data_IF_926401174015
#
_entry.id   IF_926401174015
#
_cell.length_a   1.000
_cell.length_b   1.000
_cell.length_c   1.000
_cell.angle_alpha   90.00
_cell.angle_beta   90.00
_cell.angle_gamma   90.00
#
_symmetry.space_group_name_H-M   'P 1'
#
loop_
_entity.id
_entity.type
_entity.pdbx_description
1 polymer ?
#
# COMPACT_ATOMS: atom_id res chain seq x y z
N UNK A 1 7.22 -11.75 -2.96
CA UNK A 1 6.83 -11.24 -1.20
C UNK A 1 5.84 -12.96 -1.50
N UNK A 2 5.79 -13.30 0.03
CA UNK A 2 4.95 -14.32 -0.08
C UNK A 2 3.37 -14.19 0.28
N UNK A 3 2.97 -12.73 -0.16
CA UNK A 3 1.68 -12.56 -0.19
C UNK A 3 0.88 -13.12 -1.45
N UNK A 4 -0.03 -13.19 -1.33
CA UNK A 4 -1.65 -13.56 -2.32
C UNK A 4 -1.33 -12.97 -3.57
N UNK A 5 -1.21 -11.37 -3.47
CA UNK A 5 -1.31 -10.90 -5.03
C UNK A 5 0.00 -11.46 -5.53
N UNK A 6 0.92 -11.09 -4.77
CA UNK A 6 2.50 -11.41 -5.94
C UNK A 6 2.21 -13.00 -5.90
N UNK A 7 1.87 -13.68 -5.12
CA UNK A 7 1.39 -15.03 -5.80
C UNK A 7 1.20 -15.72 -6.57
N UNK A 8 -0.63 -14.64 -7.24
CA UNK A 8 -1.72 -14.90 -7.61
C UNK A 8 -1.11 -14.53 -9.08
N UNK A 9 -0.48 -13.40 -9.16
CA UNK A 9 0.27 -12.83 -10.66
C UNK A 9 1.50 -13.86 -10.92
N UNK A 10 2.17 -14.33 -10.21
CA UNK A 10 3.03 -15.25 -10.31
C UNK A 10 2.74 -17.11 -10.89
N UNK A 11 1.22 -17.26 -9.92
CA UNK A 11 0.90 -19.05 -10.72
C UNK A 11 0.17 -17.87 -12.03
N UNK A 12 -0.38 -16.84 -12.48
CA UNK A 12 -1.43 -16.68 -13.51
C UNK A 12 -0.21 -17.05 -14.83
N UNK A 13 1.12 -16.06 -14.09
CA UNK A 13 2.08 -15.87 -15.42
C UNK A 13 2.85 -17.70 -15.86
N UNK A 14 2.96 -18.12 -14.61
CA UNK A 14 3.37 -19.44 -14.87
C UNK A 14 2.43 -20.15 -15.76
N UNK A 15 1.40 -19.85 -15.53
CA UNK A 15 0.49 -21.06 -16.73
C UNK A 15 0.34 -20.54 -17.96
N UNK A 16 0.39 -19.10 -18.27
CA UNK A 16 0.08 -18.92 -18.94
C UNK A 16 1.51 -18.50 -20.18
N UNK A 17 2.70 -18.50 -19.51
CA UNK A 17 4.27 -19.03 -20.26
C UNK A 17 4.45 -20.14 -20.54
N UNK A 18 4.65 -20.21 -21.99
CA UNK A 18 5.47 -21.31 -22.53
C UNK A 18 6.97 -22.05 -21.59
N UNK A 19 7.38 -21.00 -20.92
CA UNK A 19 9.12 -20.89 -20.71
C UNK A 19 8.83 -20.89 -19.33
N UNK A 20 10.11 -21.31 -18.54
CA UNK A 20 10.00 -20.20 -16.54
C UNK A 20 9.76 -19.43 -16.56
N UNK A 21 9.20 -18.82 -16.05
CA UNK A 21 9.26 -17.33 -15.29
C UNK A 21 10.38 -16.98 -14.81
N UNK A 22 11.29 -16.01 -15.20
CA UNK A 22 12.06 -15.54 -13.82
C UNK A 22 11.31 -14.85 -11.91
N UNK A 23 10.93 -14.78 -11.27
CA UNK A 23 10.80 -15.08 -9.93
C UNK A 23 11.74 -14.02 -9.07
N UNK A 24 11.87 -12.75 -8.59
CA UNK A 24 12.49 -12.03 -7.85
C UNK A 24 11.55 -11.66 -6.10
N UNK A 25 12.28 -12.21 -5.20
CA UNK A 25 11.98 -11.78 -4.47
C UNK A 25 13.25 -11.23 -3.39
N UNK A 26 12.77 -10.23 -2.42
CA UNK A 26 13.69 -8.99 -1.20
C UNK A 26 13.41 -10.12 -0.23
N UNK A 27 14.85 -10.61 0.34
CA UNK A 27 14.89 -11.27 1.77
C UNK A 27 15.58 -10.54 2.52
N UNK A 28 15.09 -10.15 3.89
CA UNK A 28 15.21 -9.19 4.52
C UNK A 28 15.92 -10.09 5.63
N UNK A 29 16.74 -9.58 6.31
CA UNK A 29 17.62 -9.93 7.46
C UNK A 29 17.11 -10.26 9.00
N UNK A 30 15.85 -8.92 9.24
CA UNK A 30 15.11 -9.35 10.12
C UNK A 30 13.86 -10.31 9.57
N UNK A 31 13.88 -11.26 10.44
CA UNK A 31 12.71 -12.51 9.76
C UNK A 31 11.44 -11.86 10.52
N UNK A 32 11.04 -10.54 11.08
CA UNK A 32 9.52 -10.08 11.13
C UNK A 32 9.28 -9.28 9.54
N UNK A 33 9.87 -8.94 8.76
CA UNK A 33 9.81 -8.79 7.30
C UNK A 33 10.17 -9.66 6.54
N UNK A 34 10.75 -10.99 6.39
CA UNK A 34 11.17 -11.93 5.64
C UNK A 34 10.00 -12.90 5.33
N UNK A 35 9.91 -12.78 4.00
CA UNK A 35 8.65 -13.62 3.07
C UNK A 35 9.31 -14.83 2.33
N UNK A 36 10.65 -14.90 2.49
CA UNK A 36 11.43 -15.37 1.19
C UNK A 36 10.67 -16.94 1.31
N UNK A 37 10.55 -17.54 2.76
CA UNK A 37 10.33 -19.28 2.56
C UNK A 37 8.84 -19.38 1.67
N UNK A 38 7.94 -18.62 2.49
CA UNK A 38 6.29 -18.77 1.12
C UNK A 38 6.68 -18.72 -0.26
N UNK A 39 7.54 -17.57 -0.23
CA UNK A 39 8.15 -17.32 -2.07
C UNK A 39 8.50 -18.14 -2.68
N UNK A 40 9.52 -19.04 -1.70
CA UNK A 40 10.23 -20.21 -2.26
C UNK A 40 9.23 -21.32 -2.56
N UNK A 41 8.45 -21.52 -1.94
CA UNK A 41 7.20 -22.81 -1.96
C UNK A 41 6.50 -22.55 -3.11
N UNK A 42 6.08 -21.15 -3.28
CA UNK A 42 5.52 -20.86 -4.47
C UNK A 42 6.02 -20.86 -5.73
N UNK A 43 7.53 -20.49 -5.86
CA UNK A 43 8.25 -20.92 -6.96
C UNK A 43 8.45 -22.02 -7.08
N UNK A 44 8.80 -22.60 -6.24
CA UNK A 44 8.39 -24.56 -6.76
C UNK A 44 7.56 -25.13 -6.89
N UNK A 45 6.25 -24.55 -6.79
CA UNK A 45 4.66 -25.13 -6.89
C UNK A 45 5.09 -24.86 -8.74
N UNK A 46 5.04 -23.23 -9.11
CA UNK A 46 5.37 -22.85 -10.21
C UNK A 46 6.39 -23.22 -11.43
N UNK A 47 7.23 -23.91 -10.91
CA UNK A 47 8.23 -24.29 -11.64
C UNK A 47 9.16 -23.46 -12.29
N UNK A 48 9.28 -22.05 -11.29
CA UNK A 48 9.48 -20.82 -11.82
C UNK A 48 11.04 -20.69 -11.74
N UNK A 49 12.09 -19.64 -12.07
CA UNK A 49 13.72 -19.69 -11.75
C UNK A 49 13.41 -18.61 -10.98
N UNK A 50 14.00 -19.22 -9.57
CA UNK A 50 13.70 -17.73 -8.13
C UNK A 50 15.11 -17.14 -8.22
N UNK A 51 14.86 -16.00 -8.00
CA UNK A 51 15.92 -14.87 -7.24
C UNK A 51 15.72 -14.20 -5.75
N UNK A 52 16.42 -14.40 -4.41
CA UNK A 52 16.33 -14.14 -3.85
C UNK A 52 17.33 -12.97 -3.71
N UNK A 53 17.08 -11.60 -3.79
CA UNK A 53 18.03 -10.68 -3.39
C UNK A 53 18.25 -9.98 -1.56
N UNK A 54 19.05 -10.28 -1.14
CA UNK A 54 19.48 -10.16 0.34
C UNK A 54 19.53 -8.98 0.49
N UNK A 55 18.91 -8.34 1.35
CA UNK A 55 18.75 -6.77 1.67
C UNK A 55 19.04 -6.57 3.19
N UNK A 56 20.31 -5.92 3.89
CA UNK A 56 20.84 -5.57 5.12
C UNK A 56 20.54 -4.06 5.38
N UNK A 57 20.91 -3.59 6.55
CA UNK A 57 20.61 -2.37 6.83
C UNK A 57 21.81 -1.72 6.35
N UNK A 58 22.87 -1.85 5.99
CA UNK A 58 23.84 -0.98 5.62
C UNK A 58 23.32 -0.96 4.10
N UNK A 59 23.02 -1.90 3.32
CA UNK A 59 22.34 -1.51 1.90
C UNK A 59 21.46 -0.87 1.93
N UNK A 60 20.60 -0.67 3.16
CA UNK A 60 19.06 0.86 2.95
C UNK A 60 19.83 1.95 2.71
N UNK A 61 21.03 2.20 4.51
CA UNK A 61 21.47 2.93 4.43
C UNK A 61 22.74 3.39 3.60
N UNK A 62 23.35 2.96 2.62
CA UNK A 62 24.75 3.25 2.05
C UNK A 62 23.51 3.79 0.07
N UNK A 63 22.44 3.17 0.20
CA UNK A 63 21.59 3.80 -1.43
C UNK A 63 20.35 5.01 -0.42
N UNK A 64 20.68 5.62 0.42
CA UNK A 64 19.33 6.94 0.77
C UNK A 64 19.69 7.50 -0.14
N UNK A 65 20.73 8.52 -0.21
CA UNK A 65 21.05 9.95 -0.86
C UNK A 65 20.22 9.29 -2.07
N UNK A 66 21.07 8.48 -2.97
CA UNK A 66 20.58 7.88 -4.30
C UNK A 66 19.32 7.91 -4.72
N UNK A 67 18.58 7.38 -3.83
CA UNK A 67 17.26 6.88 -4.05
C UNK A 67 16.35 8.28 -3.70
N UNK A 68 16.54 8.97 -2.62
CA UNK A 68 15.99 10.28 -2.45
C UNK A 68 15.87 11.41 -3.99
N UNK A 69 17.59 11.32 -4.60
CA UNK A 69 17.30 11.90 -5.73
C UNK A 69 16.74 11.47 -7.17
N UNK A 70 16.55 10.51 -6.67
CA UNK A 70 15.48 9.49 -8.18
C UNK A 70 14.27 9.51 -8.02
N UNK A 71 13.81 9.66 -6.72
CA UNK A 71 12.30 9.99 -6.28
C UNK A 71 12.20 11.52 -6.36
N UNK A 72 12.91 12.21 -6.14
CA UNK A 72 12.31 13.42 -6.61
C UNK A 72 11.40 14.38 -5.74
N UNK A 73 11.22 13.51 -4.27
CA UNK A 73 10.62 13.43 -3.02
C UNK A 73 10.95 12.93 -1.91
N UNK A 74 10.80 13.80 -0.81
CA UNK A 74 10.93 13.04 0.06
C UNK A 74 10.27 11.63 0.60
N UNK A 75 11.44 11.23 1.22
CA UNK A 75 10.97 9.28 1.41
C UNK A 75 11.01 9.26 3.02
N UNK A 76 10.24 8.42 3.63
CA UNK A 76 9.67 8.68 5.23
C UNK A 76 10.12 7.14 5.59
N UNK A 77 10.44 5.68 4.45
CA UNK A 77 10.31 4.97 5.02
C UNK A 77 11.55 4.19 3.53
N UNK A 78 12.37 3.04 4.27
CA UNK A 78 12.96 2.42 3.35
C UNK A 78 12.40 1.82 1.95
N UNK A 79 11.32 1.32 1.95
CA UNK A 79 10.67 0.78 1.03
C UNK A 79 10.97 1.04 -0.64
N UNK A 80 11.08 2.38 -0.91
CA UNK A 80 12.09 2.85 -1.95
C UNK A 80 13.23 2.38 -1.90
N UNK A 81 13.88 2.08 -1.29
CA UNK A 81 15.29 1.96 -1.63
C UNK A 81 15.43 0.57 -1.71
N UNK A 82 14.43 -0.15 -1.04
CA UNK A 82 14.79 -1.87 -1.33
C UNK A 82 14.00 -2.28 -2.99
N UNK A 83 13.11 -1.49 -3.01
CA UNK A 83 12.52 -1.38 -4.54
C UNK A 83 13.22 -0.96 -5.66
N UNK A 84 14.53 -0.12 -5.36
CA UNK A 84 15.25 0.44 -6.22
C UNK A 84 16.25 -0.41 -6.20
N UNK A 85 16.87 -1.04 -4.83
CA UNK A 85 17.85 -1.81 -5.43
C UNK A 85 17.28 -3.73 -6.35
N UNK A 86 16.27 -4.12 -6.06
CA UNK A 86 15.02 -5.25 -7.08
C UNK A 86 15.51 -4.83 -8.22
N UNK A 87 14.90 -3.39 -8.92
CA UNK A 87 15.00 -2.85 -9.85
C UNK A 87 16.48 -2.85 -10.50
N UNK A 88 17.40 -2.44 -9.39
CA UNK A 88 18.77 -2.47 -10.22
C UNK A 88 19.13 -3.72 -10.68
N UNK A 89 18.98 -4.93 -10.18
CA UNK A 89 19.51 -6.02 -9.86
C UNK A 89 18.33 -6.53 -11.23
N UNK A 90 17.10 -6.25 -11.18
CA UNK A 90 16.22 -6.70 -12.42
C UNK A 90 16.79 -6.31 -13.94
N UNK A 91 16.91 -5.10 -13.87
CA UNK A 91 18.16 -4.51 -15.15
C UNK A 91 19.08 -5.13 -15.32
N UNK A 92 20.06 -5.38 -14.63
CA UNK A 92 21.62 -6.04 -14.66
C UNK A 92 20.99 -7.77 -15.26
N UNK A 93 20.29 -8.52 -15.38
CA UNK A 93 20.19 -9.52 -15.53
C UNK A 93 19.00 -9.14 -17.15
N UNK A 94 19.45 -8.18 -17.69
CA UNK A 94 18.36 -7.40 -19.08
C UNK A 94 16.99 -7.47 -19.02
N UNK A 95 16.53 -7.58 -17.80
CA UNK A 95 15.31 -7.13 -18.01
C UNK A 95 14.41 -6.06 -17.69
N UNK A 96 13.55 -5.60 -18.74
CA UNK A 96 13.14 -4.72 -18.88
C UNK A 96 11.51 -3.93 -18.16
N UNK A 97 10.98 -5.30 -17.80
CA UNK A 97 9.79 -5.15 -17.10
C UNK A 97 9.34 -6.49 -15.98
N UNK A 98 8.92 -5.58 -14.89
CA UNK A 98 8.42 -6.58 -13.87
C UNK A 98 6.86 -6.74 -13.50
N UNK A 99 6.37 -7.72 -13.50
CA UNK A 99 4.68 -7.77 -13.01
C UNK A 99 4.89 -8.10 -11.25
N UNK A 100 3.83 -7.23 -10.70
CA UNK A 100 3.99 -7.34 -9.36
C UNK A 100 2.18 -7.26 -8.97
N UNK A 101 2.20 -7.56 -8.00
CA UNK A 101 1.04 -7.62 -6.68
C UNK A 101 0.29 -6.24 -6.48
N UNK A 102 1.36 -4.94 -6.80
CA UNK A 102 1.06 -3.59 -6.53
C UNK A 102 -0.72 -3.26 -6.76
N UNK A 103 -1.18 -2.34 -6.02
CA UNK A 103 -2.99 -2.13 -6.49
C UNK A 103 -3.50 -3.07 -6.14
N UNK A 104 -3.32 -4.41 -5.96
CA UNK A 104 -4.53 -4.89 -5.41
C UNK A 104 -5.05 -4.48 -4.12
N UNK A 105 -4.20 -4.31 -3.08
CA UNK A 105 -4.64 -4.00 -1.68
C UNK A 105 -5.93 -3.08 -2.09
N UNK A 106 -5.41 -1.60 -3.06
CA UNK A 106 -6.05 -0.69 -3.00
C UNK A 106 -7.75 -1.10 -3.83
N UNK A 107 -7.12 -2.51 -5.15
CA UNK A 107 -8.38 -2.98 -5.31
C UNK A 107 -9.33 -3.83 -4.57
N UNK A 108 -9.17 -4.64 -3.58
CA UNK A 108 -9.88 -5.72 -3.30
C UNK A 108 -10.11 -5.46 -1.80
N UNK A 109 -9.36 -4.04 -1.14
CA UNK A 109 -9.59 -3.86 0.48
C UNK A 109 -8.80 -4.50 1.17
N UNK A 110 -7.32 -4.74 0.96
CA UNK A 110 -6.40 -5.91 1.86
C UNK A 110 -6.00 -5.09 3.08
N UNK A 111 -5.77 -3.50 2.95
CA UNK A 111 -5.51 -2.96 3.96
C UNK A 111 -5.94 -3.03 5.20
N UNK A 112 -5.13 -3.33 6.21
CA UNK A 112 -6.15 -3.36 7.76
C UNK A 112 -7.25 -1.56 8.03
N UNK A 113 -6.53 -0.68 7.41
CA UNK A 113 -7.26 0.65 7.54
C UNK A 113 -8.89 0.49 6.50
N UNK A 114 -8.54 -0.08 5.91
CA UNK A 114 -10.25 -0.38 4.94
C UNK A 114 -11.03 -1.39 5.98
N UNK A 115 -10.37 -2.54 6.62
CA UNK A 115 -11.07 -3.37 7.27
C UNK A 115 -11.61 -2.50 8.90
N UNK A 116 -10.51 -1.40 9.41
CA UNK A 116 -11.30 -0.58 10.55
C UNK A 116 -12.15 -0.08 9.81
N UNK A 117 -12.56 0.88 8.66
CA UNK A 117 -13.67 1.72 8.35
C UNK A 117 -14.92 0.54 8.52
N UNK A 118 -14.84 -0.89 8.00
CA UNK A 118 -15.70 -1.71 7.47
C UNK A 118 -16.58 -1.65 8.80
N UNK A 119 -15.86 -1.79 9.85
CA UNK A 119 -16.53 -2.36 11.07
C UNK A 119 -16.94 -1.05 12.12
N UNK A 120 -15.97 -0.33 12.20
CA UNK A 120 -16.36 1.04 12.42
C UNK A 120 -17.41 1.89 11.97
N UNK A 121 -17.62 1.84 10.83
CA UNK A 121 -19.03 2.58 9.86
C UNK A 121 -19.99 1.31 9.34
N UNK A 122 -19.79 -0.08 9.67
CA UNK A 122 -20.35 -1.04 9.33
C UNK A 122 -21.05 -0.77 8.01
N UNK A 123 -19.60 -0.59 7.36
CA UNK A 123 -19.98 -0.28 5.55
C UNK A 123 -19.80 -1.69 5.17
N UNK A 124 -20.67 -2.57 4.47
CA UNK A 124 -20.85 -4.06 3.74
C UNK A 124 -21.02 -5.05 4.60
N UNK A 125 -21.12 -4.94 5.85
CA UNK A 125 -20.60 -5.89 6.98
C UNK A 125 -21.95 -6.00 7.87
N UNK A 126 -22.73 -7.19 7.94
CA UNK A 126 -23.29 -7.21 9.15
C UNK A 126 -22.62 -6.99 10.92
N UNK A 127 -23.61 -6.51 11.70
CA UNK A 127 -22.95 -6.50 13.28
C UNK A 127 -22.64 -7.51 13.65
N UNK A 128 -22.59 -8.97 13.17
CA UNK A 128 -21.61 -10.33 13.94
C UNK A 128 -20.78 -10.12 13.38
N UNK A 129 -20.61 -10.14 12.11
CA UNK A 129 -19.29 -10.03 11.14
C UNK A 129 -17.99 -8.65 11.74
N UNK A 130 -18.65 -7.48 12.52
CA UNK A 130 -17.89 -6.74 12.82
C UNK A 130 -17.17 -6.81 13.97
N UNK A 131 -17.73 -7.66 14.66
CA UNK A 131 -17.10 -8.28 16.12
C UNK A 131 -15.83 -8.74 15.63
N UNK A 132 -16.05 -10.03 14.86
CA UNK A 132 -14.94 -10.81 14.31
C UNK A 132 -14.25 -9.96 13.91
N UNK A 133 -14.06 -9.19 13.01
CA UNK A 133 -13.30 -8.21 12.24
C UNK A 133 -12.55 -7.41 13.52
N UNK A 134 -13.14 -6.66 14.26
CA UNK A 134 -12.19 -5.79 15.50
C UNK A 134 -11.81 -6.95 16.00
N UNK A 135 -11.70 -7.87 16.11
CA UNK A 135 -10.49 -9.21 16.91
C UNK A 135 -9.59 -9.62 16.02
N UNK A 136 -10.06 -9.57 14.85
CA UNK A 136 -8.90 -9.97 13.62
C UNK A 136 -7.99 -8.99 13.50
N UNK A 137 -8.30 -7.62 13.55
CA UNK A 137 -7.37 -6.48 13.82
C UNK A 137 -6.64 -6.39 14.58
N UNK A 138 -7.10 -6.45 15.52
CA UNK A 138 -6.24 -6.45 17.29
C UNK A 138 -5.33 -7.34 17.31
N UNK A 139 -5.55 -8.96 16.70
CA UNK A 139 -4.56 -9.88 16.72
C UNK A 139 -3.50 -9.74 15.57
N UNK A 140 -4.04 -8.59 14.36
CA UNK A 140 -3.02 -8.55 13.42
C UNK A 140 -1.66 -7.99 13.60
N UNK A 141 -0.81 -8.13 12.95
CA UNK A 141 0.93 -7.89 13.29
C UNK A 141 0.74 -6.81 13.48
N UNK A 142 1.43 -6.23 14.59
CA UNK A 142 2.04 -5.44 15.21
C UNK A 142 2.78 -4.12 14.20
N UNK A 143 3.04 -4.45 13.32
CA UNK A 143 4.16 -3.85 12.38
C UNK A 143 3.13 -2.67 11.36
N UNK A 144 1.77 -3.48 11.26
CA UNK A 144 0.40 -2.93 10.52
C UNK A 144 -0.05 -1.84 11.40
N UNK A 145 -0.49 -2.40 12.78
CA UNK A 145 -0.88 -1.08 13.89
C UNK A 145 -0.64 0.50 13.81
N UNK A 146 1.06 0.32 13.81
CA UNK A 146 1.51 1.69 13.78
C UNK A 146 1.49 2.31 12.80
N UNK A 147 1.53 1.88 11.64
CA UNK A 147 1.77 2.76 10.12
C UNK A 147 0.39 3.01 9.70
N UNK A 148 -0.36 2.32 9.75
CA UNK A 148 -1.56 2.27 9.54
C UNK A 148 -3.11 2.87 10.00
N UNK A 149 -3.26 2.85 11.35
CA UNK A 149 -3.92 3.13 11.98
C UNK A 149 -3.45 4.05 13.27
N UNK A 150 -4.02 5.37 12.74
CA UNK A 150 -3.70 6.92 13.50
C UNK A 150 -4.79 6.86 14.58
N UNK A 151 -4.31 7.23 15.71
CA UNK A 151 -4.81 6.97 17.21
C UNK A 151 -5.87 8.41 17.38
N UNK A 152 -5.71 8.86 15.91
CA UNK A 152 -6.43 10.36 16.37
C UNK A 152 -7.20 10.56 14.99
N UNK A 153 -8.53 10.35 14.94
CA UNK A 153 -9.46 11.07 13.81
C UNK A 153 -9.24 12.30 13.42
N UNK A 154 -8.58 12.41 11.97
CA UNK A 154 -8.16 13.83 11.46
C UNK A 154 -9.60 13.84 10.50
N UNK A 155 -10.81 15.04 10.95
CA UNK A 155 -11.88 15.08 9.80
C UNK A 155 -11.73 15.99 8.37
N UNK A 156 -11.92 15.46 7.41
CA UNK A 156 -12.15 16.00 6.29
C UNK A 156 -13.45 16.27 5.68
N UNK A 157 -13.56 17.65 5.37
CA UNK A 157 -15.11 17.85 4.95
C UNK A 157 -15.73 17.48 3.88
N UNK A 158 -15.05 17.31 3.00
CA UNK A 158 -15.45 17.23 1.43
C UNK A 158 -15.61 15.36 1.91
N UNK A 159 -14.72 14.44 2.75
CA UNK A 159 -14.62 12.98 2.55
C UNK A 159 -16.03 12.49 3.07
N UNK A 160 -16.22 13.89 4.56
CA UNK A 160 -17.49 12.85 5.12
C UNK A 160 -18.46 13.77 4.48
N UNK A 161 -19.24 14.74 3.94
CA UNK A 161 -20.04 15.02 3.08
C UNK A 161 -20.65 13.76 1.81
N UNK A 162 -19.25 13.12 1.23
CA UNK A 162 -19.41 12.45 0.28
C UNK A 162 -19.70 11.14 0.76
N UNK A 163 -19.23 10.48 1.87
CA UNK A 163 -19.20 9.19 1.88
C UNK A 163 -19.20 8.93 3.47
N UNK A 164 -19.99 10.01 4.48
CA UNK A 164 -20.41 9.88 5.92
C UNK A 164 -18.97 9.75 6.66
N UNK A 165 -17.82 9.65 6.50
CA UNK A 165 -16.85 9.86 7.05
C UNK A 165 -15.40 9.94 6.30
N UNK A 166 -14.29 9.98 7.15
CA UNK A 166 -13.00 10.81 6.56
C UNK A 166 -12.02 9.27 6.55
N UNK A 167 -12.05 8.46 5.32
CA UNK A 167 -11.57 7.24 5.33
C UNK A 167 -10.13 6.77 6.59
N UNK A 168 -9.67 5.90 6.89
CA UNK A 168 -8.97 5.82 7.99
C UNK A 168 -7.74 5.91 7.05
N UNK A 169 -7.36 5.24 6.00
CA UNK A 169 -6.12 4.90 4.90
C UNK A 169 -5.86 6.02 4.69
N UNK A 170 -6.63 7.42 4.91
CA UNK A 170 -6.20 9.04 4.70
C UNK A 170 -5.48 9.62 6.02
N UNK A 171 -5.83 8.99 7.01
CA UNK A 171 -5.30 9.68 8.23
C UNK A 171 -4.02 9.89 8.64
N UNK A 172 -2.92 9.24 7.93
CA UNK A 172 -1.28 9.54 8.14
C UNK A 172 -1.21 10.59 7.12
N UNK A 173 -2.24 10.97 5.82
CA UNK A 173 -1.28 11.51 4.87
C UNK A 173 -2.36 13.08 5.15
N UNK A 174 -3.17 13.22 6.00
CA UNK A 174 -4.10 14.29 6.55
C UNK A 174 -3.15 14.73 8.01
N UNK A 175 -2.75 13.83 8.80
CA UNK A 175 -1.77 14.29 9.62
C UNK A 175 -0.24 15.01 9.02
N UNK A 176 0.06 14.75 8.27
CA UNK A 176 1.36 15.22 7.19
C UNK A 176 0.87 16.36 7.18
N UNK A 177 -0.21 16.09 6.45
CA UNK A 177 -0.45 17.76 5.69
C UNK A 177 -0.87 18.51 6.71
N UNK A 178 -1.27 18.10 7.80
CA UNK A 178 -1.84 19.32 9.18
C UNK A 178 -0.45 19.77 9.63
N UNK A 179 0.57 18.89 9.86
CA UNK A 179 1.84 19.32 10.16
C UNK A 179 2.47 19.81 8.85
N UNK A 180 2.57 20.20 7.86
CA UNK A 180 3.33 21.13 6.68
C UNK A 180 2.90 21.97 6.85
N UNK A 181 1.61 22.30 6.47
CA UNK A 181 0.99 23.34 6.81
C UNK A 181 1.53 24.43 7.74
N UNK A 182 1.30 23.59 9.45
CA UNK A 182 2.26 24.14 10.13
C UNK A 182 3.55 25.39 9.89
N UNK A 183 4.16 24.65 9.03
CA UNK A 183 5.47 25.02 8.40
C UNK A 183 5.63 26.11 7.36
N UNK A 184 4.13 26.17 6.79
CA UNK A 184 4.59 27.42 5.75
C UNK A 184 4.12 28.53 6.08
N UNK A 185 4.96 29.46 5.25
CA UNK A 185 4.23 31.00 5.37
C UNK A 185 2.94 31.25 5.48
N UNK A 186 2.65 32.41 6.07
CA UNK A 186 1.05 32.62 6.20
C UNK A 186 0.46 32.93 4.37
N UNK A 187 1.05 33.18 3.81
CA UNK A 187 1.30 34.09 2.31
C UNK A 187 1.03 32.46 1.84
N UNK A 188 1.74 31.78 2.07
CA UNK A 188 1.34 30.60 1.53
C UNK A 188 -0.21 29.69 1.76
N UNK A 189 0.01 29.56 3.71
CA UNK A 189 -1.50 29.00 3.86
C UNK A 189 -2.79 29.62 3.08
N UNK A 190 -2.63 30.89 2.70
CA UNK A 190 -3.66 32.05 2.01
C UNK A 190 -4.15 30.82 0.96
N UNK A 191 -3.05 30.52 0.13
CA UNK A 191 -3.17 29.69 -1.06
C UNK A 191 -3.38 28.44 -1.08
N UNK A 192 -3.13 27.53 -0.11
CA UNK A 192 -3.38 25.91 0.19
C UNK A 192 -4.51 26.15 0.84
N UNK A 193 -5.29 26.44 1.87
CA UNK A 193 -6.60 26.91 2.43
C UNK A 193 -7.63 27.05 1.22
N UNK A 194 -7.31 27.49 0.30
CA UNK A 194 -8.53 27.45 -0.93
C UNK A 194 -8.59 25.97 -1.53
N UNK A 195 -7.62 25.06 -1.51
CA UNK A 195 -7.60 23.65 -2.06
C UNK A 195 -7.85 22.55 -0.91
N UNK A 196 -9.04 22.04 -1.55
CA UNK A 196 -9.69 20.39 -0.96
C UNK A 196 -9.24 19.39 -2.12
N UNK A 197 -8.16 18.68 -1.46
CA UNK A 197 -8.22 17.21 -2.42
C UNK A 197 -9.18 16.24 -2.82
N UNK A 198 -10.17 16.24 -1.40
CA UNK A 198 -11.28 15.35 -1.32
C UNK A 198 -12.08 15.73 -2.57
N UNK A 199 -12.53 17.11 -2.62
CA UNK A 199 -13.38 17.71 -3.91
C UNK A 199 -13.33 17.53 -4.99
N UNK A 200 -11.54 17.57 -4.76
CA UNK A 200 -11.28 17.79 -6.57
C UNK A 200 -11.00 15.78 -6.88
N UNK A 201 -10.97 14.98 -5.99
CA UNK A 201 -11.42 14.04 -6.43
C UNK A 201 -12.45 13.16 -6.43
N UNK A 202 -13.84 13.42 -5.62
CA UNK A 202 -15.32 13.61 -5.93
C UNK A 202 -15.52 14.48 -6.95
N UNK A 203 -15.08 15.15 -7.67
CA UNK A 203 -15.32 16.07 -9.12
C UNK A 203 -14.92 15.34 -10.29
N UNK A 204 -14.10 14.21 -10.11
CA UNK A 204 -13.67 13.85 -11.28
C UNK A 204 -14.35 12.30 -11.05
N UNK A 205 -15.17 11.77 -10.18
CA UNK A 205 -15.81 10.57 -10.29
C UNK A 205 -17.52 10.68 -10.76
N UNK A 206 -17.46 10.04 -11.54
CA UNK A 206 -19.46 9.56 -11.66
C UNK A 206 -20.45 9.29 -10.95
N UNK A 207 -20.52 9.88 -10.09
CA UNK A 207 -21.72 9.44 -8.74
C UNK A 207 -22.53 8.55 -9.01
N UNK A 208 -23.52 9.46 -10.13
CA UNK A 208 -24.88 8.64 -10.83
C UNK A 208 -24.57 7.01 -11.09
N UNK A 209 -23.14 7.38 -12.13
CA UNK A 209 -22.68 5.63 -12.50
C UNK A 209 -22.34 4.56 -11.52
N UNK A 210 -21.94 5.62 -10.13
CA UNK A 210 -21.06 4.55 -8.92
C UNK A 210 -22.51 4.16 -8.03
N UNK A 211 -23.32 4.59 -8.01
CA UNK A 211 -24.53 4.68 -7.21
C UNK A 211 -25.42 3.16 -7.89
N UNK A 212 -25.65 3.41 -9.35
CA UNK A 212 -26.41 2.65 -10.21
C UNK A 212 -25.53 0.94 -10.28
N UNK A 213 -24.38 1.42 -10.04
CA UNK A 213 -23.71 0.13 -10.14
C UNK A 213 -23.12 -0.63 -8.97
N UNK A 214 -23.27 0.04 -7.99
CA UNK A 214 -22.91 -0.78 -6.89
C UNK A 214 -23.85 -0.65 -5.36
N UNK A 215 -24.97 -0.31 -5.99
CA UNK A 215 -26.17 0.04 -5.17
C UNK A 215 -26.13 0.58 -3.58
N UNK A 216 -24.98 1.70 -3.67
CA UNK A 216 -24.32 2.46 -2.65
C UNK A 216 -25.68 3.17 -2.14
N UNK A 217 -26.50 2.65 -1.57
CA UNK A 217 -27.79 3.87 -0.62
C UNK A 217 -27.10 4.78 0.16
#
# INVERSE_FOLDING_TARGET
SGGIDSCSILGLASAISQKSVKAFTIGFSDERYDETSIAKEMAVATNADHEILKINGDDLYGNFEKVLWFTERSIYNTLAIAKYLMSKRVNELDYKVVMTGEGSDELFGGYPAFRKDMYTYGVGISNSESENLKENLENSNDIFKGAMLANEEISNKSFKEFLGFTPSCLQPWLACETYAKSLVSSKYKEITETYDPGAAIFGELDLEQLEDRYAID
#
